data_IF_324026881952
#
_entry.id   IF_324026881952
#
_cell.length_a   1.000
_cell.length_b   1.000
_cell.length_c   1.000
_cell.angle_alpha   90.00
_cell.angle_beta   90.00
_cell.angle_gamma   90.00
#
_symmetry.space_group_name_H-M   'P 1'
#
loop_
_entity.id
_entity.type
_entity.pdbx_description
1 polymer ?
#
# COMPACT_ATOMS: atom_id res chain seq x y z
N UNK A 1 10.77 18.86 -1.38
CA UNK A 1 9.63 18.57 -2.46
C UNK A 1 9.59 17.24 -2.83
N UNK A 2 7.99 17.27 -2.22
CA UNK A 2 7.82 15.62 -2.15
C UNK A 2 6.96 15.36 -3.33
N UNK A 3 7.27 14.03 -3.81
CA UNK A 3 7.28 13.98 -5.38
C UNK A 3 6.18 12.80 -4.97
N UNK A 4 5.08 12.40 -5.89
CA UNK A 4 4.18 11.66 -5.16
C UNK A 4 5.32 10.91 -7.52
N UNK A 5 5.27 10.08 -7.54
CA UNK A 5 5.65 8.96 -8.64
C UNK A 5 4.10 8.50 -9.12
N UNK A 6 3.77 9.30 -10.18
CA UNK A 6 2.72 8.54 -10.90
C UNK A 6 2.68 7.63 -12.44
N UNK A 7 2.06 6.57 -11.75
CA UNK A 7 2.35 5.52 -13.73
C UNK A 7 0.62 5.40 -14.23
N UNK A 8 0.81 6.45 -14.63
CA UNK A 8 -0.72 6.72 -15.49
C UNK A 8 -0.35 5.82 -17.04
N UNK A 9 -1.75 5.39 -17.00
CA UNK A 9 -2.07 4.86 -18.80
C UNK A 9 -2.80 6.24 -19.19
N UNK A 10 -1.84 6.61 -19.98
CA UNK A 10 -2.07 7.88 -20.98
C UNK A 10 -2.81 8.93 -20.54
N UNK A 11 -2.30 9.81 -20.93
CA UNK A 11 -2.04 11.44 -21.23
C UNK A 11 -3.60 11.77 -21.66
N UNK A 12 -4.65 11.69 -21.43
CA UNK A 12 -5.85 11.77 -21.93
C UNK A 12 -6.77 12.26 -20.72
N UNK A 13 -7.34 13.43 -20.98
CA UNK A 13 -8.03 14.80 -20.29
C UNK A 13 -8.89 13.60 -18.87
N UNK A 14 -7.85 14.10 -17.43
CA UNK A 14 -8.68 13.48 -16.35
C UNK A 14 -9.82 14.35 -16.54
N UNK A 15 -10.64 13.35 -16.26
CA UNK A 15 -12.58 12.94 -15.71
C UNK A 15 -12.00 12.62 -14.69
N UNK A 16 -12.18 13.74 -13.34
CA UNK A 16 -11.76 13.42 -12.14
C UNK A 16 -12.76 12.68 -11.59
N UNK A 17 -12.23 11.66 -11.44
CA UNK A 17 -12.76 10.39 -10.84
C UNK A 17 -14.12 9.82 -11.10
N UNK A 18 -14.20 9.14 -12.20
CA UNK A 18 -14.63 9.11 -12.99
C UNK A 18 -16.23 7.76 -11.77
N UNK A 19 -15.72 6.81 -10.85
CA UNK A 19 -15.83 5.94 -9.99
C UNK A 19 -16.01 6.60 -8.46
N UNK A 20 -15.47 8.00 -8.46
CA UNK A 20 -15.48 8.65 -7.29
C UNK A 20 -14.84 7.83 -5.88
N UNK A 21 -13.58 7.16 -6.32
CA UNK A 21 -13.25 5.88 -5.30
C UNK A 21 -11.54 5.80 -5.40
N UNK A 22 -11.28 5.90 -4.46
CA UNK A 22 -9.43 5.44 -4.03
C UNK A 22 -9.52 4.31 -3.36
N UNK A 23 -8.55 3.63 -3.19
CA UNK A 23 -7.91 2.84 -2.71
C UNK A 23 -6.16 3.19 -2.03
N UNK A 24 -6.78 2.96 -0.76
CA UNK A 24 -5.14 3.43 0.12
C UNK A 24 -4.61 1.96 0.70
N UNK A 25 -3.44 1.54 0.20
CA UNK A 25 -2.89 0.23 0.69
C UNK A 25 -1.93 0.27 1.20
N UNK A 26 -2.25 -0.48 2.55
CA UNK A 26 -1.22 -0.68 3.62
C UNK A 26 -0.63 -1.84 3.84
N UNK A 27 0.46 -2.56 3.92
CA UNK A 27 1.08 -3.34 4.30
C UNK A 27 1.74 -3.67 5.93
N UNK A 28 0.96 -3.07 6.15
CA UNK A 28 0.89 -3.40 7.62
C UNK A 28 -0.47 -2.75 9.14
N UNK A 29 -0.07 -2.56 10.34
CA UNK A 29 -1.01 -2.03 10.71
C UNK A 29 -1.36 -1.16 10.26
N UNK A 30 -2.28 -0.36 10.70
CA UNK A 30 -3.38 0.78 10.06
C UNK A 30 -3.21 1.62 10.80
N UNK A 31 -3.86 1.08 12.05
CA UNK A 31 -2.85 1.99 13.41
C UNK A 31 -1.57 2.86 13.84
N UNK A 32 -0.84 2.09 13.49
CA UNK A 32 0.46 2.37 13.07
C UNK A 32 1.19 3.21 11.73
N UNK A 33 -0.16 3.29 11.05
CA UNK A 33 0.53 3.66 9.86
C UNK A 33 -0.46 5.49 9.42
N UNK A 34 -0.02 6.48 10.35
CA UNK A 34 -0.42 7.66 10.34
C UNK A 34 -0.66 8.53 9.00
N UNK A 35 0.72 8.29 8.19
CA UNK A 35 0.22 8.92 7.13
C UNK A 35 -0.55 8.49 5.90
N UNK A 36 -0.88 7.43 5.64
CA UNK A 36 -2.17 6.77 5.62
C UNK A 36 -3.50 6.91 5.49
N UNK A 37 -3.27 6.95 6.90
CA UNK A 37 -4.06 7.60 7.90
C UNK A 37 -4.77 8.92 7.27
N UNK A 38 -3.80 9.34 6.84
CA UNK A 38 -4.28 11.21 6.65
C UNK A 38 -4.66 11.31 5.32
N UNK A 39 -3.84 10.29 4.39
CA UNK A 39 -4.30 10.13 2.75
C UNK A 39 -5.55 9.85 2.87
N UNK A 40 -6.08 8.83 3.31
CA UNK A 40 -7.25 8.19 3.50
C UNK A 40 -8.22 9.70 4.21
N UNK A 41 -8.03 10.29 4.93
CA UNK A 41 -8.97 11.49 5.30
C UNK A 41 -8.51 12.41 4.54
N UNK A 42 -7.59 13.10 4.12
CA UNK A 42 -7.39 13.91 2.95
C UNK A 42 -8.47 13.68 1.71
N UNK A 43 -8.12 12.49 1.23
CA UNK A 43 -9.01 12.15 -0.30
C UNK A 43 -10.70 12.06 0.18
N UNK A 44 -11.02 11.59 1.25
CA UNK A 44 -12.19 11.42 1.76
C UNK A 44 -13.24 12.74 2.57
N UNK A 45 -12.41 13.72 2.34
CA UNK A 45 -12.46 15.08 3.02
C UNK A 45 -12.37 16.68 1.81
N UNK A 46 -11.56 16.32 1.40
CA UNK A 46 -11.06 17.69 0.26
C UNK A 46 -11.67 17.09 -1.39
N UNK A 47 -10.94 15.74 -1.77
CA UNK A 47 -11.52 15.03 -2.85
C UNK A 47 -12.81 14.40 -2.71
N UNK A 48 -13.70 14.57 -1.74
CA UNK A 48 -14.99 14.32 -1.47
C UNK A 48 -15.33 12.62 -2.34
N UNK A 49 -14.38 12.02 -2.28
CA UNK A 49 -14.50 10.47 -3.01
C UNK A 49 -14.57 9.62 -1.27
N UNK A 50 -15.17 7.98 -1.95
CA UNK A 50 -15.13 7.02 -1.09
C UNK A 50 -14.10 6.25 -1.62
N UNK A 51 -12.93 5.81 -0.10
CA UNK A 51 -11.80 5.70 0.52
C UNK A 51 -11.85 4.21 1.29
N UNK A 52 -11.31 3.45 0.20
CA UNK A 52 -10.93 1.93 0.89
C UNK A 52 -9.92 1.33 1.23
N UNK A 53 -9.84 1.46 2.41
CA UNK A 53 -8.00 0.75 3.39
C UNK A 53 -7.89 -0.40 2.88
N UNK A 54 -6.88 -0.56 2.83
CA UNK A 54 -6.49 -2.02 2.88
C UNK A 54 -5.39 -2.77 3.53
N UNK A 55 -5.49 -3.17 4.53
CA UNK A 55 -3.91 -3.30 5.71
C UNK A 55 -4.28 -4.60 6.48
N UNK A 56 -3.49 -4.80 7.21
CA UNK A 56 -3.33 -5.43 8.31
C UNK A 56 -4.09 -4.68 9.64
N UNK A 57 -4.98 -5.54 10.28
CA UNK A 57 -5.54 -5.11 11.66
C UNK A 57 -4.15 -5.41 12.48
N UNK A 58 -4.71 -4.64 13.67
CA UNK A 58 -3.75 -4.49 14.64
C UNK A 58 -4.29 -3.67 16.13
N UNK A 59 -3.03 -3.12 15.53
CA UNK A 59 -3.54 -1.78 16.53
C UNK A 59 -4.98 -0.82 15.73
N UNK A 60 -5.58 0.07 17.10
CA UNK A 60 -6.49 1.15 16.41
C UNK A 60 -6.21 2.08 15.46
N UNK A 61 -7.00 2.33 14.35
CA UNK A 61 -6.66 3.90 13.88
C UNK A 61 -7.41 5.05 14.77
N UNK A 62 -6.44 6.03 13.93
CA UNK A 62 -7.36 7.30 14.49
C UNK A 62 -8.54 7.48 14.33
N UNK A 63 -9.61 7.59 15.40
CA UNK A 63 -11.17 7.65 15.81
C UNK A 63 -11.66 8.66 14.37
N UNK A 64 -10.77 9.76 13.91
CA UNK A 64 -11.65 10.66 12.21
C UNK A 64 -11.44 9.65 11.49
N UNK A 65 -10.54 8.42 11.15
CA UNK A 65 -10.78 7.46 10.30
C UNK A 65 -11.92 6.66 10.01
N UNK A 66 -12.00 6.00 11.74
CA UNK A 66 -12.94 5.03 11.99
C UNK A 66 -14.51 5.73 12.06
N UNK A 67 -14.43 7.09 12.27
CA UNK A 67 -16.15 7.60 12.36
C UNK A 67 -16.29 8.23 10.85
N UNK A 68 -15.41 8.09 10.26
CA UNK A 68 -15.66 8.64 8.83
C UNK A 68 -16.28 7.42 7.90
N UNK A 69 -17.54 8.13 7.32
CA UNK A 69 -18.62 7.63 6.54
C UNK A 69 -18.17 7.13 4.99
N UNK A 70 -17.61 8.04 4.34
CA UNK A 70 -17.00 7.37 3.07
C UNK A 70 -15.65 6.73 3.70
N UNK A 71 -14.96 5.86 4.86
CA UNK A 71 -14.11 5.17 4.95
C UNK A 71 -14.18 4.08 5.27
N UNK A 72 -13.88 3.18 4.33
CA UNK A 72 -14.43 1.82 4.56
C UNK A 72 -12.89 0.74 4.98
N UNK A 73 -12.60 0.45 6.06
CA UNK A 73 -11.17 -0.39 6.46
C UNK A 73 -11.38 -1.91 5.56
N UNK A 74 -11.18 -3.03 5.29
CA UNK A 74 -10.60 -4.19 4.98
C UNK A 74 -9.44 -4.60 5.05
N UNK A 75 -9.29 -4.92 6.78
CA UNK A 75 -8.20 -5.97 7.13
C UNK A 75 -8.28 -7.34 6.83
N UNK A 76 -6.95 -7.54 6.35
CA UNK A 76 -6.52 -8.43 5.92
C UNK A 76 -6.18 -9.67 6.87
N UNK A 77 -6.28 -10.80 6.61
CA UNK A 77 -5.75 -11.84 7.67
C UNK A 77 -4.36 -11.52 8.00
N UNK A 78 -3.94 -11.95 9.02
CA UNK A 78 -3.04 -11.94 9.59
C UNK A 78 -1.87 -12.97 9.51
N UNK A 79 -0.85 -13.48 8.52
CA UNK A 79 -0.15 -14.93 8.28
C UNK A 79 -0.14 -15.68 9.74
N UNK A 80 -0.26 -16.84 9.99
CA UNK A 80 -0.18 -17.26 11.56
C UNK A 80 0.99 -17.27 12.20
N UNK A 81 1.26 -17.23 13.34
CA UNK A 81 2.48 -17.34 14.14
C UNK A 81 3.02 -19.00 13.66
N UNK A 82 4.80 -19.22 13.34
CA UNK A 82 4.63 -20.57 13.14
C UNK A 82 4.74 -20.77 14.85
N UNK A 83 3.85 -22.57 14.68
CA UNK A 83 4.07 -23.35 16.17
C UNK A 83 5.20 -23.41 16.88
N UNK A 84 5.77 -23.11 17.83
CA UNK A 84 6.87 -23.94 18.54
C UNK A 84 7.24 -25.02 18.54
N UNK A 85 5.99 -25.57 18.08
CA UNK A 85 5.98 -27.47 17.96
C UNK A 85 6.56 -28.03 16.43
N UNK A 86 6.66 -26.73 15.58
CA UNK A 86 6.39 -27.14 14.11
C UNK A 86 7.78 -27.81 13.65
N UNK A 87 8.22 -28.88 13.21
CA UNK A 87 9.04 -29.61 12.59
C UNK A 87 10.16 -28.82 11.72
N UNK A 88 11.45 -28.81 12.33
CA UNK A 88 12.71 -28.13 11.99
C UNK A 88 12.82 -27.94 10.13
N UNK A 89 12.10 -28.97 9.45
CA UNK A 89 11.78 -29.42 8.28
C UNK A 89 11.07 -28.55 7.38
N UNK A 90 9.75 -28.32 8.42
CA UNK A 90 8.73 -27.58 7.48
C UNK A 90 8.64 -25.94 7.72
N UNK A 91 9.83 -25.59 8.52
CA UNK A 91 9.76 -24.06 8.64
C UNK A 91 10.69 -23.39 7.46
N UNK A 92 11.20 -23.72 6.72
CA UNK A 92 11.74 -23.07 5.51
C UNK A 92 10.30 -22.86 4.36
N UNK A 93 9.88 -24.20 4.51
CA UNK A 93 8.69 -23.90 3.47
C UNK A 93 7.41 -23.13 3.71
N UNK A 94 7.16 -23.22 5.36
CA UNK A 94 6.46 -22.31 5.56
C UNK A 94 7.00 -20.29 5.45
N UNK A 95 8.05 -20.93 5.30
CA UNK A 95 9.02 -19.16 5.22
C UNK A 95 8.77 -18.75 3.67
N UNK A 96 8.79 -19.70 2.91
CA UNK A 96 8.49 -19.37 1.35
C UNK A 96 6.82 -19.30 1.02
N UNK A 97 5.84 -19.78 1.29
CA UNK A 97 4.49 -20.15 1.39
C UNK A 97 4.22 -18.35 1.92
N UNK A 98 4.87 -18.12 2.99
CA UNK A 98 4.10 -16.74 3.54
C UNK A 98 4.27 -15.65 2.52
N UNK A 99 4.96 -15.15 1.38
CA UNK A 99 4.83 -14.21 0.87
C UNK A 99 3.94 -14.60 -0.37
N UNK A 100 4.16 -15.76 -0.46
CA UNK A 100 3.22 -16.22 -1.67
C UNK A 100 1.63 -15.70 -1.57
N UNK A 101 1.35 -16.66 0.11
CA UNK A 101 -0.37 -16.42 0.73
C UNK A 101 -0.25 -14.91 0.74
N UNK A 102 0.43 -13.98 0.92
CA UNK A 102 -0.09 -12.67 1.20
C UNK A 102 0.09 -12.00 0.16
N UNK A 103 0.98 -12.03 -0.97
CA UNK A 103 0.62 -11.97 -2.16
C UNK A 103 -0.35 -11.95 -2.98
N UNK A 104 -1.44 -13.60 -2.93
CA UNK A 104 -2.05 -13.82 -3.51
C UNK A 104 -3.27 -12.91 -3.09
N UNK A 105 -3.49 -13.42 -1.50
CA UNK A 105 -4.51 -12.94 -0.61
C UNK A 105 -4.41 -10.87 -0.98
N UNK A 106 -3.60 -10.50 -1.31
CA UNK A 106 -3.48 -8.86 -1.55
C UNK A 106 -4.15 -9.09 -3.07
N UNK A 107 -3.47 -9.89 -3.70
CA UNK A 107 -4.22 -9.47 -4.84
C UNK A 107 -5.73 -9.64 -4.80
N UNK A 108 -6.35 -11.19 -4.40
CA UNK A 108 -7.34 -10.86 -4.32
C UNK A 108 -8.43 -9.66 -3.82
N UNK A 109 -8.11 -9.04 -2.71
CA UNK A 109 -8.36 -7.65 -2.39
C UNK A 109 -8.63 -6.91 -2.84
N UNK A 110 -7.76 -6.75 -3.76
CA UNK A 110 -7.36 -5.62 -4.42
C UNK A 110 -8.51 -5.65 -6.12
N UNK A 111 -8.61 -6.84 -6.21
CA UNK A 111 -8.83 -7.13 -7.80
C UNK A 111 -10.72 -7.89 -7.55
N UNK A 112 -11.26 -8.44 -6.29
CA UNK A 112 -12.40 -8.96 -5.71
C UNK A 112 -13.28 -8.37 -4.41
N UNK A 113 -12.58 -8.19 -3.67
CA UNK A 113 -13.30 -7.66 -2.38
C UNK A 113 -13.55 -6.36 -2.59
N UNK A 114 -12.44 -5.43 -2.84
CA UNK A 114 -12.86 -4.17 -2.70
C UNK A 114 -13.62 -3.38 -4.21
N UNK A 115 -14.55 -2.36 -4.14
CA UNK A 115 -15.07 -2.13 -5.78
C UNK A 115 -13.89 -1.22 -6.22
N UNK A 116 -14.83 -1.30 -7.64
CA UNK A 116 -12.96 -0.35 -8.25
C UNK A 116 -12.72 1.06 -8.34
N UNK A 117 -11.44 1.21 -7.86
CA UNK A 117 -11.15 2.21 -7.44
C UNK A 117 -10.92 2.97 -8.62
N UNK A 118 -10.82 4.22 -8.71
CA UNK A 118 -9.80 5.13 -9.94
C UNK A 118 -8.47 5.30 -9.97
N UNK A 119 -8.46 5.29 -8.13
CA UNK A 119 -6.76 5.50 -7.96
C UNK A 119 -6.23 4.52 -6.98
N UNK A 120 -4.90 3.95 -6.80
CA UNK A 120 -4.48 2.90 -5.85
C UNK A 120 -3.36 4.08 -5.10
N UNK A 121 -3.26 4.08 -4.28
CA UNK A 121 -1.90 4.76 -3.09
C UNK A 121 -1.60 3.83 -2.34
N UNK A 122 -0.25 3.84 -2.42
CA UNK A 122 0.69 3.05 -1.68
C UNK A 122 1.93 3.83 -1.32
N UNK A 123 2.17 3.31 0.16
CA UNK A 123 3.56 4.34 0.58
C UNK A 123 4.92 3.78 0.44
N UNK A 124 5.93 4.57 0.39
CA UNK A 124 7.25 4.43 0.40
C UNK A 124 8.03 3.02 0.53
N UNK A 125 8.75 2.18 -1.46
CA UNK A 125 8.46 1.43 -1.84
C UNK A 125 8.22 0.67 -1.25
N UNK A 126 6.73 0.05 -1.01
CA UNK A 126 6.27 -1.32 -0.43
C UNK A 126 6.95 -2.70 -0.86
N UNK A 127 7.34 -3.59 -0.19
CA UNK A 127 8.08 -4.71 -0.61
C UNK A 127 7.56 -5.22 -1.95
N UNK A 128 8.60 -5.29 -3.29
CA UNK A 128 8.86 -5.31 -4.50
C UNK A 128 7.26 -6.22 -4.98
N UNK A 129 7.04 -7.79 -4.27
CA UNK A 129 5.91 -8.25 -4.03
C UNK A 129 4.85 -7.72 -4.36
N UNK A 130 4.59 -6.80 -3.33
CA UNK A 130 3.05 -5.99 -3.08
C UNK A 130 3.32 -4.79 -4.37
N UNK A 131 4.37 -4.13 -5.13
CA UNK A 131 4.49 -3.14 -6.14
C UNK A 131 3.85 -4.00 -7.18
N UNK A 132 4.54 -5.25 -7.31
CA UNK A 132 3.85 -5.91 -8.53
C UNK A 132 2.35 -6.20 -8.60
N UNK A 133 1.81 -6.39 -6.97
CA UNK A 133 0.37 -6.95 -7.39
C UNK A 133 -0.05 -5.57 -7.33
N UNK A 134 -0.10 -4.67 -6.84
CA UNK A 134 -0.69 -3.17 -6.73
C UNK A 134 -1.07 -3.08 -8.46
N UNK A 135 0.61 -3.15 -9.00
CA UNK A 135 0.60 -2.57 -10.28
C UNK A 135 -0.38 -3.50 -10.96
N UNK A 136 -0.31 -4.84 -11.09
CA UNK A 136 -0.99 -5.63 -11.92
C UNK A 136 -2.79 -5.69 -11.37
N UNK A 137 -3.16 -5.05 -10.34
CA UNK A 137 -4.47 -4.64 -10.06
C UNK A 137 -5.08 -3.50 -10.73
N UNK A 138 -3.92 -2.40 -10.58
CA UNK A 138 -3.99 -1.45 -11.23
C UNK A 138 -4.74 -1.35 -12.42
N UNK A 139 -3.89 -2.41 -13.41
CA UNK A 139 -3.88 -2.23 -14.86
C UNK A 139 -4.97 -3.08 -15.38
N UNK A 140 -5.24 -4.03 -14.21
CA UNK A 140 -7.14 -5.10 -14.88
C UNK A 140 -7.74 -4.04 -14.24
N UNK A 141 -8.07 -2.85 -13.33
CA UNK A 141 -8.66 -2.24 -13.09
C UNK A 141 -8.72 -1.22 -13.66
N UNK A 142 -8.27 -0.42 -14.61
CA UNK A 142 -8.01 0.57 -15.42
C UNK A 142 -7.52 1.35 -14.52
N UNK A 143 -7.18 1.93 -12.85
CA UNK A 143 -7.09 3.19 -11.94
C UNK A 143 -5.55 3.34 -12.37
N UNK A 144 -5.45 4.35 -11.57
CA UNK A 144 -4.55 5.05 -11.71
C UNK A 144 -3.72 4.78 -10.06
N UNK A 145 -2.35 4.19 -10.44
CA UNK A 145 -1.55 3.99 -9.67
C UNK A 145 -0.30 4.86 -8.98
N UNK A 146 -0.58 5.39 -8.10
CA UNK A 146 0.11 6.21 -7.12
C UNK A 146 1.11 5.94 -6.04
N UNK A 147 1.67 5.75 -6.38
CA UNK A 147 3.57 5.96 -5.40
C UNK A 147 3.13 6.97 -4.37
N UNK A 148 3.28 6.96 -2.58
CA UNK A 148 3.56 8.23 -2.08
C UNK A 148 4.90 7.90 -1.40
N UNK A 149 6.04 7.97 -2.43
CA UNK A 149 7.35 8.04 -2.22
C UNK A 149 7.87 8.87 -1.35
N UNK A 150 8.32 8.81 0.19
CA UNK A 150 8.98 9.67 0.80
C UNK A 150 10.36 8.71 0.49
N UNK A 151 11.55 9.54 0.78
CA UNK A 151 13.02 9.50 1.19
C UNK A 151 13.49 8.87 2.31
N UNK A 152 12.52 8.27 3.21
CA UNK A 152 13.27 7.35 4.73
C UNK A 152 14.38 6.55 3.88
N UNK A 153 14.34 6.33 2.50
CA UNK A 153 15.52 4.91 2.50
C UNK A 153 16.31 5.75 2.11
N UNK A 154 16.48 7.00 1.86
CA UNK A 154 17.85 7.71 1.22
C UNK A 154 18.30 8.19 2.05
N UNK A 155 17.81 8.76 3.49
CA UNK A 155 18.02 9.20 4.45
C UNK A 155 18.80 8.48 5.44
N UNK A 156 18.04 6.88 5.55
CA UNK A 156 18.59 6.06 6.18
C UNK A 156 20.22 5.50 5.29
N UNK A 157 19.88 5.14 4.38
CA UNK A 157 21.23 4.93 2.91
C UNK A 157 22.35 6.06 3.07
N UNK A 158 21.71 7.41 3.33
CA UNK A 158 23.03 8.12 3.34
C UNK A 158 23.38 8.04 4.84
N UNK A 159 22.65 7.96 6.09
CA UNK A 159 23.21 7.59 7.36
C UNK A 159 24.08 6.52 7.45
N UNK A 160 24.14 5.65 6.68
CA UNK A 160 24.64 4.03 6.86
C UNK A 160 25.52 3.91 6.02
N UNK A 161 25.65 4.37 4.87
CA UNK A 161 27.19 4.32 3.50
C UNK A 161 27.59 5.78 3.34
N UNK A 162 27.01 6.83 3.45
CA UNK A 162 27.97 7.82 2.86
C UNK A 162 27.15 8.33 2.27
N UNK A 163 26.94 9.93 1.85
CA UNK A 163 26.98 10.33 0.66
C UNK A 163 27.45 10.11 -0.96
N UNK A 164 28.33 9.47 -0.73
CA UNK A 164 29.34 9.01 -2.06
C UNK A 164 28.77 7.68 -2.86
N UNK A 165 28.29 6.80 -1.85
CA UNK A 165 27.89 5.63 -2.66
C UNK A 165 27.09 5.60 -4.17
N UNK A 166 27.32 4.64 -4.86
CA UNK A 166 26.21 5.02 -6.34
C UNK A 166 25.15 4.68 -5.79
N UNK A 167 24.39 4.02 -5.09
CA UNK A 167 23.39 3.63 -4.37
C UNK A 167 23.04 4.20 -4.02
N UNK A 168 22.76 5.17 -3.38
CA UNK A 168 22.57 6.82 -3.05
C UNK A 168 21.96 7.23 -4.10
N UNK A 169 22.68 7.70 -5.08
CA UNK A 169 22.27 8.16 -6.21
C UNK A 169 21.72 7.89 -7.35
N UNK A 170 20.68 6.58 -6.85
CA UNK A 170 19.54 6.10 -7.31
C UNK A 170 18.47 5.88 -7.07
N UNK A 171 18.69 6.23 -5.71
CA UNK A 171 17.45 6.86 -4.58
C UNK A 171 17.82 8.41 -4.75
N UNK A 172 18.15 9.41 -5.35
CA UNK A 172 17.82 11.01 -5.70
C UNK A 172 17.62 11.33 -6.31
N UNK A 173 16.28 10.75 -6.33
CA UNK A 173 15.28 11.14 -7.71
C UNK A 173 14.03 12.12 -6.32
#
# INVERSE_FOLDING_TARGET
>A
MDGFLFWGQNDKGFSMWKRNRAAVVVLGDIGRSPRMQYHALSLARQACVEVDIVAYGGSEPHISVLEHQSIHIHEMPQWPTIPRGLPKILRPLFLILKPIVQFLTLLWYLCVKIPAPDAFMVQNPPSVPTLVAVKWASWLRHSAFIVDWHNFGYTLLALSLGRGSPFVSIYHW
#
